data_IF_527253879732
#
_entry.id   IF_527253879732
#
_cell.length_a   1.000
_cell.length_b   1.000
_cell.length_c   1.000
_cell.angle_alpha   90.00
_cell.angle_beta   90.00
_cell.angle_gamma   90.00
#
_symmetry.space_group_name_H-M   'P 1'
#
loop_
_entity.id
_entity.type
_entity.pdbx_description
1 polymer ?
#
# COMPACT_ATOMS: atom_id res chain seq x y z
N UNK A 1 -17.06 2.01 11.85
CA UNK A 1 -17.07 2.27 10.85
C UNK A 1 -18.10 1.45 9.64
N UNK A 2 -19.35 1.52 9.40
CA UNK A 2 -20.39 0.53 8.66
C UNK A 2 -20.09 -0.38 7.78
N UNK A 3 -20.22 -1.46 8.11
CA UNK A 3 -20.00 -2.50 7.19
C UNK A 3 -20.84 -3.05 6.52
N UNK A 4 -21.04 -3.87 4.80
CA UNK A 4 -21.80 -4.63 4.31
C UNK A 4 -21.50 -5.90 3.26
N UNK A 5 -21.94 -6.81 3.24
CA UNK A 5 -21.50 -7.14 2.32
C UNK A 5 -21.91 -6.60 0.90
N UNK A 6 -22.77 -6.32 0.80
CA UNK A 6 -23.28 -5.07 -0.64
C UNK A 6 -22.06 -4.56 -0.88
N UNK A 7 -21.73 -3.37 0.04
CA UNK A 7 -20.07 -2.84 -0.17
C UNK A 7 -19.21 -3.66 -1.01
N UNK A 8 -18.68 -5.00 -0.25
CA UNK A 8 -17.61 -5.54 0.06
C UNK A 8 -17.90 -6.12 -1.81
N UNK A 9 -18.99 -6.60 -2.12
CA UNK A 9 -19.14 -7.08 -3.71
C UNK A 9 -19.55 -6.16 -4.39
N UNK A 10 -20.83 -5.46 -4.17
CA UNK A 10 -21.07 -4.56 -5.53
C UNK A 10 -20.10 -3.55 -5.37
N UNK A 11 -20.16 -2.50 -4.05
CA UNK A 11 -19.20 -1.24 -4.73
C UNK A 11 -20.09 -0.34 -4.45
N UNK A 12 -19.93 0.73 -4.91
CA UNK A 12 -20.81 1.96 -4.96
C UNK A 12 -21.68 2.94 -4.25
N UNK A 13 -21.38 2.30 -2.63
CA UNK A 13 -21.99 2.41 -1.33
C UNK A 13 -21.49 3.44 -0.58
N UNK A 14 -21.85 4.33 0.28
CA UNK A 14 -21.11 5.03 1.19
C UNK A 14 -20.72 4.05 2.28
N UNK A 15 -20.21 2.77 2.48
CA UNK A 15 -20.44 2.05 3.30
C UNK A 15 -19.17 1.67 3.35
N UNK A 16 -17.97 1.38 4.16
CA UNK A 16 -16.40 1.03 4.26
C UNK A 16 -16.44 -0.85 4.29
N UNK A 17 -15.91 -1.31 3.38
CA UNK A 17 -15.31 -2.56 3.93
C UNK A 17 -14.46 -3.05 4.39
N UNK A 18 -14.20 -3.90 5.12
CA UNK A 18 -13.00 -4.82 6.45
C UNK A 18 -11.83 -4.37 5.31
N UNK A 19 -12.05 -5.09 3.84
CA UNK A 19 -10.65 -4.86 2.58
C UNK A 19 -10.37 -3.85 2.44
N UNK A 20 -11.14 -2.40 2.56
CA UNK A 20 -10.69 -0.63 2.95
C UNK A 20 -10.28 -1.10 3.88
N UNK A 21 -10.36 -1.15 5.30
CA UNK A 21 -9.24 -0.76 6.23
C UNK A 21 -8.18 -1.36 6.02
N UNK A 22 -7.75 -2.38 5.76
CA UNK A 22 -6.65 -3.30 5.11
C UNK A 22 -6.15 -2.62 4.18
N UNK A 23 -6.68 -2.28 3.24
CA UNK A 23 -5.66 -1.25 2.09
C UNK A 23 -5.45 -0.14 2.75
N UNK A 24 -6.42 1.06 3.73
CA UNK A 24 -5.66 2.13 4.19
C UNK A 24 -4.87 1.95 5.55
N UNK A 25 -5.01 0.58 6.45
CA UNK A 25 -3.57 -0.01 7.32
C UNK A 25 -2.39 0.04 6.46
N UNK A 26 -2.62 -0.99 5.60
CA UNK A 26 -1.39 -0.97 4.90
C UNK A 26 -0.84 0.34 3.89
N UNK A 27 -1.53 0.98 3.50
CA UNK A 27 -0.87 2.52 2.49
C UNK A 27 -0.19 3.21 3.75
N UNK A 28 -0.68 2.82 4.69
CA UNK A 28 -0.08 4.21 6.43
C UNK A 28 0.87 3.58 6.75
N UNK A 29 1.09 2.04 6.86
CA UNK A 29 2.19 1.35 7.49
C UNK A 29 3.35 1.58 6.86
N UNK A 30 2.72 1.44 5.00
CA UNK A 30 3.81 0.98 4.08
C UNK A 30 4.88 2.88 4.04
N UNK A 31 3.96 4.07 3.88
CA UNK A 31 3.98 5.34 3.36
C UNK A 31 5.15 5.68 5.09
N UNK A 32 4.90 5.04 6.18
CA UNK A 32 5.67 5.32 7.49
C UNK A 32 6.86 4.70 7.55
N UNK A 33 7.48 3.35 6.72
CA UNK A 33 8.10 2.56 6.63
C UNK A 33 9.22 3.46 5.42
N UNK A 34 8.41 3.38 4.26
CA UNK A 34 8.77 4.59 3.40
C UNK A 34 9.89 5.58 3.99
N UNK A 35 9.27 6.58 4.45
CA UNK A 35 10.10 7.48 4.97
C UNK A 35 11.16 7.22 5.84
N UNK A 36 10.71 6.66 6.97
CA UNK A 36 11.87 6.42 7.66
C UNK A 36 13.18 5.65 6.96
N UNK A 37 12.78 4.73 5.47
CA UNK A 37 13.56 4.49 4.89
C UNK A 37 14.87 5.60 3.74
N UNK A 38 13.82 6.49 3.65
CA UNK A 38 14.38 7.74 2.97
C UNK A 38 15.13 8.90 3.85
N UNK A 39 14.54 8.87 4.92
CA UNK A 39 15.52 9.74 5.64
C UNK A 39 16.92 9.01 6.26
N UNK A 40 16.94 7.57 6.55
CA UNK A 40 18.33 6.72 6.61
C UNK A 40 18.83 7.04 5.06
N UNK A 41 18.18 7.41 4.07
CA UNK A 41 19.40 7.26 3.03
C UNK A 41 19.75 8.42 2.90
N UNK A 42 19.44 9.79 3.52
CA UNK A 42 19.62 11.34 3.21
C UNK A 42 18.89 11.67 2.63
N UNK A 43 17.73 11.25 1.91
CA UNK A 43 16.79 12.15 1.43
C UNK A 43 15.46 12.65 2.45
N UNK A 44 15.27 14.04 1.55
CA UNK A 44 14.85 15.16 2.37
C UNK A 44 13.22 14.94 1.73
N UNK A 45 12.21 14.14 1.71
CA UNK A 45 11.08 14.05 1.07
C UNK A 45 10.10 15.10 1.22
N UNK A 46 9.93 15.80 0.13
CA UNK A 46 8.73 17.31 0.11
C UNK A 46 7.30 16.39 0.96
N UNK A 47 6.59 15.24 0.16
CA UNK A 47 5.67 14.55 0.43
C UNK A 47 5.39 13.14 0.13
N UNK A 48 4.74 12.42 0.60
CA UNK A 48 4.66 10.89 0.43
C UNK A 48 3.74 10.67 0.33
N UNK A 49 2.58 9.99 -0.68
CA UNK A 49 1.38 9.72 -0.88
C UNK A 49 1.25 8.52 -1.46
N UNK A 50 0.69 7.31 -0.49
CA UNK A 50 0.23 6.02 -1.14
C UNK A 50 -0.80 5.68 -1.48
N UNK A 51 -1.37 4.90 -2.10
CA UNK A 51 -2.46 4.47 -2.43
C UNK A 51 -2.70 2.65 -2.28
N UNK A 52 -3.72 1.96 -2.15
CA UNK A 52 -3.13 1.02 -1.82
C UNK A 52 -4.68 0.28 -2.32
N UNK A 53 -4.72 -0.73 -2.96
CA UNK A 53 -6.11 -1.63 -3.34
C UNK A 53 -5.95 -3.34 -3.28
N UNK A 54 -6.79 -3.27 -2.42
CA UNK A 54 -7.00 -5.17 -2.44
C UNK A 54 -8.18 -5.36 -3.07
N UNK A 55 -7.84 -6.91 -3.61
CA UNK A 55 -8.31 -7.42 -4.40
C UNK A 55 -9.18 -8.35 -3.70
N UNK A 56 -10.51 -8.62 -3.90
CA UNK A 56 -11.37 -9.74 -3.07
C UNK A 56 -12.10 -10.56 -4.38
N UNK A 57 -11.43 -11.95 -4.18
CA UNK A 57 -12.41 -13.20 -5.47
C UNK A 57 -13.27 -13.87 -4.25
N UNK A 58 -14.58 -14.04 -4.75
CA UNK A 58 -15.42 -14.86 -4.43
C UNK A 58 -15.25 -16.21 -4.50
N UNK A 59 -14.60 -17.21 -4.19
CA UNK A 59 -14.90 -18.68 -4.72
C UNK A 59 -15.67 -19.68 -3.75
N UNK A 60 -15.30 -20.71 -4.18
CA UNK A 60 -16.20 -22.02 -3.47
C UNK A 60 -16.24 -21.94 -2.16
N UNK A 61 -14.96 -21.89 -1.56
CA UNK A 61 -14.72 -21.46 -0.66
C UNK A 61 -14.83 -20.19 0.57
N UNK A 62 -15.77 -19.75 0.02
CA UNK A 62 -15.51 -18.23 0.67
C UNK A 62 -14.81 -17.11 -0.28
N UNK A 63 -15.23 -15.88 0.08
CA UNK A 63 -13.96 -14.90 0.08
C UNK A 63 -12.54 -14.73 -0.11
N UNK A 64 -11.46 -14.23 -1.02
CA UNK A 64 -10.12 -14.52 -0.25
C UNK A 64 -9.36 -13.42 -0.59
N UNK A 65 -8.83 -12.54 0.02
CA UNK A 65 -7.64 -11.70 -0.60
C UNK A 65 -6.75 -12.45 -1.64
N UNK A 66 -6.65 -11.86 -3.00
CA UNK A 66 -5.97 -12.23 -4.12
C UNK A 66 -4.80 -11.60 -4.43
N UNK A 67 -4.97 -10.43 -3.83
CA UNK A 67 -3.98 -9.01 -4.21
C UNK A 67 -3.82 -8.11 -4.15
N UNK A 68 -2.85 -7.10 -3.36
CA UNK A 68 -2.46 -5.90 -3.25
C UNK A 68 -1.44 -4.85 -3.84
N UNK A 69 -2.32 -3.97 -4.46
CA UNK A 69 -1.49 -3.35 -4.98
C UNK A 69 -1.17 -1.87 -4.56
N UNK A 70 -0.19 -1.59 -4.39
CA UNK A 70 0.78 -0.31 -3.70
C UNK A 70 0.74 1.09 -4.50
N UNK A 71 0.64 1.78 -4.40
CA UNK A 71 1.46 2.61 -5.38
C UNK A 71 1.51 4.46 -4.80
N UNK A 72 2.78 4.69 -4.84
CA UNK A 72 3.18 5.44 -4.33
C UNK A 72 3.60 6.38 -4.72
N UNK A 73 3.69 7.72 -4.53
CA UNK A 73 4.05 9.02 -5.16
C UNK A 73 5.42 9.77 -4.22
N UNK A 74 6.89 9.75 -4.28
CA UNK A 74 7.41 10.63 -3.68
C UNK A 74 8.32 11.99 -3.91
N UNK A 75 7.86 13.04 -3.49
CA UNK A 75 7.91 14.12 -4.07
C UNK A 75 9.00 14.96 -3.61
N UNK A 76 10.83 14.84 -3.89
CA UNK A 76 11.92 14.90 -3.14
C UNK A 76 12.82 15.84 -4.57
N UNK A 77 12.36 16.88 -4.73
CA UNK A 77 13.55 17.67 -5.14
C UNK A 77 14.31 17.54 -5.43
N UNK A 78 15.83 16.88 -6.72
CA UNK A 78 17.00 17.15 -6.75
C UNK A 78 17.24 15.53 -5.80
N UNK A 79 16.53 14.96 -5.53
CA UNK A 79 16.82 13.51 -5.12
C UNK A 79 17.28 12.52 -5.95
N UNK A 80 18.14 11.47 -5.79
CA UNK A 80 18.41 10.64 -6.65
C UNK A 80 17.42 9.16 -6.94
N UNK A 81 16.24 9.52 -8.04
CA UNK A 81 15.18 8.82 -8.38
C UNK A 81 15.63 7.02 -8.23
N UNK A 82 16.78 6.53 -8.66
CA UNK A 82 17.68 5.11 -8.18
C UNK A 82 17.25 5.14 -6.82
N UNK A 83 18.03 5.62 -5.77
CA UNK A 83 17.94 5.60 -4.65
C UNK A 83 16.21 5.53 -3.76
N UNK A 84 15.31 6.36 -4.30
CA UNK A 84 14.00 6.44 -3.71
C UNK A 84 13.50 4.82 -4.23
N UNK A 85 13.80 4.56 -5.44
CA UNK A 85 13.08 3.04 -6.36
C UNK A 85 13.51 2.11 -5.00
N UNK A 86 15.29 2.01 -4.74
CA UNK A 86 15.51 0.71 -3.87
C UNK A 86 14.93 1.21 -2.11
N UNK A 87 14.60 2.60 -1.44
CA UNK A 87 14.23 2.07 -0.50
C UNK A 87 12.41 2.70 -0.68
N UNK A 88 12.57 2.64 -1.41
CA UNK A 88 10.37 1.69 -1.91
C UNK A 88 10.73 0.46 -1.82
N UNK A 89 11.55 -0.58 -2.40
CA UNK A 89 11.10 -1.72 -2.81
C UNK A 89 11.72 -2.08 -1.04
N UNK A 90 12.56 -1.51 -0.49
CA UNK A 90 12.88 -2.17 0.90
C UNK A 90 11.76 -2.06 1.64
N UNK A 91 10.91 -0.67 1.43
CA UNK A 91 9.85 -0.48 2.43
C UNK A 91 8.88 -1.29 2.68
N UNK A 92 8.22 -1.70 0.70
CA UNK A 92 7.60 -2.74 0.76
C UNK A 92 7.93 -4.74 1.11
N UNK A 93 8.71 -5.08 2.00
CA UNK A 93 9.57 -5.57 2.17
C UNK A 93 9.50 -6.05 4.05
N UNK A 94 9.78 -4.37 4.38
CA UNK A 94 10.12 -4.11 5.56
C UNK A 94 8.78 -3.67 6.24
N UNK A 95 7.63 -3.22 5.82
CA UNK A 95 6.51 -3.22 6.59
C UNK A 95 5.54 -4.01 7.32
N UNK A 96 5.78 -3.96 8.33
CA UNK A 96 5.00 -4.82 9.38
C UNK A 96 3.96 -5.27 8.76
N UNK A 97 2.97 -4.15 8.26
CA UNK A 97 1.78 -5.20 7.40
C UNK A 97 1.91 -5.83 6.38
N UNK A 98 3.04 -5.37 5.47
CA UNK A 98 3.21 -6.45 4.35
C UNK A 98 4.01 -7.48 5.09
N UNK A 99 4.33 -8.07 6.43
CA UNK A 99 4.73 -9.29 6.65
C UNK A 99 3.56 -9.77 7.41
N UNK A 100 2.54 -8.84 7.65
CA UNK A 100 1.46 -9.49 8.37
C UNK A 100 0.79 -10.23 7.38
N UNK A 101 0.60 -9.87 6.01
CA UNK A 101 -0.59 -9.83 5.04
C UNK A 101 0.57 -11.18 4.03
N UNK A 102 1.47 -11.75 4.79
CA UNK A 102 2.30 -12.58 3.57
C UNK A 102 1.80 -13.61 3.36
N UNK A 103 0.40 -13.99 3.65
CA UNK A 103 -0.19 -14.74 2.72
C UNK A 103 -1.54 -14.84 1.67
N UNK A 104 -1.51 -13.43 1.37
CA UNK A 104 -1.86 -12.55 0.22
C UNK A 104 -0.87 -12.78 -1.17
N UNK A 105 -1.19 -13.90 -2.34
CA UNK A 105 -0.39 -14.26 -3.45
C UNK A 105 -0.13 -13.19 -3.86
N UNK A 106 -0.48 -11.94 -3.96
CA UNK A 106 0.15 -11.15 -4.91
C UNK A 106 0.13 -9.85 -3.78
N UNK A 107 1.70 -9.26 -3.97
CA UNK A 107 1.08 -7.46 -3.36
C UNK A 107 2.90 -7.46 -4.08
N UNK A 108 1.54 -6.08 -5.12
CA UNK A 108 2.59 -5.14 -6.29
C UNK A 108 3.06 -3.98 -5.73
N UNK A 109 3.99 -3.46 -5.84
CA UNK A 109 4.17 -1.50 -5.94
C UNK A 109 4.67 -1.08 -7.01
N UNK A 110 3.96 0.05 -7.40
CA UNK A 110 4.03 1.01 -8.29
C UNK A 110 4.70 2.04 -7.69
N UNK A 111 6.22 2.37 -8.07
CA UNK A 111 6.55 4.37 -7.62
C UNK A 111 6.98 5.08 -8.59
N UNK A 112 6.24 6.14 -8.47
CA UNK A 112 6.64 7.57 -9.05
C UNK A 112 7.79 8.01 -7.87
N UNK A 113 8.60 8.47 -8.53
CA UNK A 113 9.75 9.15 -7.85
C UNK A 113 9.44 11.32 -8.75
N UNK A 114 9.30 11.89 -8.26
CA UNK A 114 8.84 13.28 -8.52
C UNK A 114 10.62 14.19 -8.22
N UNK A 115 11.51 14.06 -9.05
CA UNK A 115 12.79 14.47 -8.48
C UNK A 115 13.50 16.00 -9.31
#
# INVERSE_FOLDING_TARGET
>A
TPYSSKARFEGGTSQTTPEELIAAAHAGCYTMALGFALMRAGINQKSIHTDAEVEVILGEKGANITGIKLKTVVEAPGADAAKIKEAAEGAKTGCPVSKALAGVPSITLEVEAKV
#
